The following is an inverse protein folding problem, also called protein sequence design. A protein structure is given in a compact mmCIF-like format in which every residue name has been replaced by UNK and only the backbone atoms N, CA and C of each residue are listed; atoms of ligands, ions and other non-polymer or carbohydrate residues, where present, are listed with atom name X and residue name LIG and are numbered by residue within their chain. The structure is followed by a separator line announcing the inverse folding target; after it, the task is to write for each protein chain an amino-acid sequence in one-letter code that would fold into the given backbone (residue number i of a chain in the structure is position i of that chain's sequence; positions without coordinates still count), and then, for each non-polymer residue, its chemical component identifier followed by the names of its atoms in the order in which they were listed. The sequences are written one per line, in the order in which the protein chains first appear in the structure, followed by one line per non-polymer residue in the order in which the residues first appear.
data_IF_922679152585
#
_entry.id   IF_922679152585
#
_cell.length_a   1.000
_cell.length_b   1.000
_cell.length_c   1.000
_cell.angle_alpha   90.00
_cell.angle_beta   90.00
_cell.angle_gamma   90.00
#
_symmetry.space_group_name_H-M   'P 1'
#
loop_
_entity.id
_entity.type
_entity.pdbx_description
1 polymer ?
#
# COMPACT_ATOMS: atom_id res chain seq x y z
N UNK A 1 19.07 2.18 -19.56
CA UNK A 1 18.17 3.52 -19.86
C UNK A 1 16.76 3.26 -19.77
N UNK A 2 16.40 1.96 -20.20
CA UNK A 2 15.08 1.30 -20.53
C UNK A 2 14.11 1.42 -19.04
N UNK A 3 14.94 0.49 -17.86
CA UNK A 3 14.41 0.56 -16.74
C UNK A 3 14.12 1.86 -15.80
N UNK A 4 14.78 2.48 -16.02
CA UNK A 4 14.77 3.94 -15.32
C UNK A 4 13.29 5.11 -15.69
N UNK A 5 13.29 5.07 -17.47
CA UNK A 5 12.30 5.78 -18.14
C UNK A 5 10.87 5.27 -17.56
N UNK A 6 10.93 3.89 -17.66
CA UNK A 6 9.58 2.68 -16.98
C UNK A 6 8.86 3.74 -15.53
N UNK A 7 10.30 3.55 -14.64
CA UNK A 7 9.71 3.96 -13.05
C UNK A 7 9.91 5.55 -13.51
N UNK A 8 10.28 6.02 -13.77
CA UNK A 8 9.62 7.71 -13.85
C UNK A 8 8.42 7.34 -14.13
N UNK A 9 8.00 7.43 -15.15
CA UNK A 9 6.59 7.12 -15.91
C UNK A 9 5.71 6.36 -15.24
N UNK A 10 5.98 5.37 -14.28
CA UNK A 10 5.06 4.39 -13.64
C UNK A 10 4.37 5.52 -12.52
N UNK A 11 5.37 6.38 -12.13
CA UNK A 11 5.05 7.24 -10.76
C UNK A 11 4.06 8.21 -11.77
N UNK A 12 4.85 9.10 -12.88
CA UNK A 12 3.68 10.09 -13.27
C UNK A 12 1.86 9.49 -13.41
N UNK A 13 2.12 7.90 -14.51
CA UNK A 13 0.65 7.70 -14.56
C UNK A 13 0.28 7.06 -13.90
N UNK A 14 0.99 6.47 -12.24
CA UNK A 14 -0.20 6.03 -11.32
C UNK A 14 -0.99 7.15 -10.62
N UNK A 15 0.12 8.69 -10.20
CA UNK A 15 -0.59 9.24 -10.16
C UNK A 15 -1.69 10.33 -10.93
N UNK A 16 -1.46 10.46 -12.25
CA UNK A 16 -2.74 10.94 -13.15
C UNK A 16 -3.51 9.59 -13.00
N UNK A 17 -3.77 8.45 -13.33
CA UNK A 17 -4.64 7.93 -12.33
C UNK A 17 -5.64 7.89 -11.39
N UNK A 18 -4.48 7.89 -10.14
CA UNK A 18 -5.09 8.07 -9.19
C UNK A 18 -6.17 9.70 -9.50
N UNK A 19 -5.42 10.56 -9.42
CA UNK A 19 -6.25 11.99 -9.52
C UNK A 19 -7.97 11.29 -10.65
N UNK A 20 -7.51 10.78 -11.48
CA UNK A 20 -8.71 10.55 -12.52
C UNK A 20 -9.72 9.73 -11.67
N UNK A 21 -9.53 8.98 -10.90
CA UNK A 21 -10.18 7.60 -9.84
C UNK A 21 -10.75 8.82 -8.80
N UNK A 22 -10.20 9.63 -8.31
CA UNK A 22 -10.48 10.67 -7.07
C UNK A 22 -11.21 11.50 -7.89
N UNK A 23 -11.31 12.51 -8.74
CA UNK A 23 -12.16 12.81 -9.20
C UNK A 23 -13.38 12.43 -9.26
N UNK A 24 -13.62 11.61 -9.51
CA UNK A 24 -14.44 10.86 -10.08
C UNK A 24 -15.15 9.98 -8.69
N UNK A 25 -14.92 10.30 -7.62
CA UNK A 25 -15.55 9.58 -6.45
C UNK A 25 -14.65 8.80 -5.61
N UNK A 26 -13.74 7.65 -6.43
CA UNK A 26 -12.97 6.40 -6.52
C UNK A 26 -11.85 6.83 -5.26
N UNK A 27 -11.65 5.98 -4.18
CA UNK A 27 -10.78 5.72 -3.11
C UNK A 27 -9.49 5.35 -4.05
N UNK A 28 -8.20 5.42 -3.85
CA UNK A 28 -7.35 4.98 -4.81
C UNK A 28 -5.71 4.59 -3.50
N UNK A 29 -5.80 3.83 -3.88
CA UNK A 29 -4.17 3.58 -2.57
C UNK A 29 -2.71 2.72 -3.60
N UNK A 30 -1.64 3.04 -2.81
CA UNK A 30 -0.61 2.55 -3.52
C UNK A 30 0.41 1.78 -2.55
N UNK A 31 0.84 0.88 -2.78
CA UNK A 31 1.96 0.10 -2.41
C UNK A 31 3.32 0.87 -2.82
N UNK A 32 4.17 1.68 -1.68
CA UNK A 32 5.22 1.87 -1.98
C UNK A 32 6.50 1.09 -1.59
N UNK A 33 6.16 -0.42 -1.58
CA UNK A 33 7.25 -1.49 -0.66
C UNK A 33 8.75 -1.02 -1.99
N UNK A 34 8.02 -1.32 -3.24
CA UNK A 34 9.12 -1.40 -3.98
C UNK A 34 10.08 0.22 -4.39
N UNK A 35 9.55 0.96 -3.75
CA UNK A 35 10.23 2.33 -3.88
C UNK A 35 11.92 2.11 -3.68
N UNK A 36 12.97 2.42 -3.50
CA UNK A 36 13.99 2.78 -2.87
C UNK A 36 13.99 3.68 -1.49
N UNK A 37 14.81 3.25 -0.74
CA UNK A 37 14.98 3.81 0.65
C UNK A 37 15.78 4.59 0.37
N UNK A 38 15.61 5.88 1.50
CA UNK A 38 15.71 6.74 1.81
C UNK A 38 17.86 6.50 1.86
N UNK A 39 18.56 7.41 0.82
CA UNK A 39 20.10 7.23 1.14
C UNK A 39 20.85 6.42 0.25
N UNK A 40 19.50 5.25 -0.58
CA UNK A 40 20.24 4.30 -1.36
C UNK A 40 20.73 4.71 -2.51
N UNK A 41 21.50 3.82 -3.21
CA UNK A 41 22.13 4.25 -4.23
C UNK A 41 21.69 4.67 -5.77
N UNK A 42 21.70 5.56 -6.66
CA UNK A 42 20.99 5.77 -8.09
C UNK A 42 22.20 5.91 -8.71
N UNK A 43 22.59 4.92 -9.79
CA UNK A 43 23.91 5.19 -10.81
C UNK A 43 25.11 4.73 -10.07
N UNK A 44 25.40 4.07 -8.89
CA UNK A 44 26.35 3.94 -8.07
C UNK A 44 26.67 5.39 -7.20
N UNK A 45 25.57 6.35 -7.06
CA UNK A 45 26.30 7.30 -6.85
C UNK A 45 25.59 6.96 -4.92
N UNK A 46 26.40 6.75 -4.08
CA UNK A 46 25.74 6.99 -2.99
C UNK A 46 24.67 8.10 -2.32
N UNK A 47 23.59 7.98 -1.48
CA UNK A 47 22.81 8.82 -0.89
C UNK A 47 22.17 9.60 -1.59
N UNK A 48 21.61 9.13 -3.05
CA UNK A 48 21.20 10.23 -4.13
C UNK A 48 19.44 9.58 -4.13
N UNK A 49 18.88 8.48 -3.46
CA UNK A 49 17.54 8.23 -3.80
C UNK A 49 16.73 9.03 -1.65
N UNK A 50 15.73 9.66 -2.13
CA UNK A 50 15.10 10.32 -1.22
C UNK A 50 14.16 9.69 -0.44
N UNK A 51 13.73 8.25 -0.67
CA UNK A 51 12.74 7.52 0.01
C UNK A 51 11.63 7.78 -0.38
N UNK A 52 10.72 6.93 0.35
CA UNK A 52 9.35 6.94 0.15
C UNK A 52 8.72 8.87 0.92
N UNK A 53 8.99 9.52 1.43
CA UNK A 53 8.45 10.62 2.03
C UNK A 53 8.20 11.18 0.73
N UNK A 54 9.03 11.80 -0.18
CA UNK A 54 8.80 12.67 -1.13
C UNK A 54 7.45 12.42 -2.01
N UNK A 55 7.60 10.83 -2.01
CA UNK A 55 6.06 10.12 -3.40
C UNK A 55 5.12 10.51 -2.14
N UNK A 56 4.97 10.07 -0.98
CA UNK A 56 4.11 10.68 -0.33
C UNK A 56 3.50 11.95 -0.39
N UNK A 57 4.26 12.69 -0.16
CA UNK A 57 4.02 14.18 -0.38
C UNK A 57 3.07 14.81 -1.44
N UNK A 58 4.03 14.23 -2.53
CA UNK A 58 3.08 14.54 -3.75
C UNK A 58 1.89 13.96 -4.23
N UNK A 59 1.56 12.00 -3.64
CA UNK A 59 0.51 12.03 -3.75
C UNK A 59 -0.80 12.84 -2.55
N UNK A 60 -0.23 13.22 -1.07
CA UNK A 60 -1.32 14.11 -0.47
C UNK A 60 -1.48 15.31 -1.07
N UNK A 61 -0.71 16.32 -1.70
CA UNK A 61 -1.21 17.39 -2.97
C UNK A 61 -1.75 17.22 -3.67
N UNK A 62 -1.57 15.67 -4.33
CA UNK A 62 -2.39 15.38 -5.49
C UNK A 62 -3.77 15.39 -5.66
N UNK A 63 -4.03 14.47 -3.96
CA UNK A 63 -5.45 14.11 -3.61
C UNK A 63 -5.97 15.16 -3.42
N UNK A 64 -5.22 16.06 -2.49
CA UNK A 64 -6.16 17.16 -2.01
C UNK A 64 -6.58 18.15 -2.93
N UNK A 65 -5.73 18.56 -4.22
CA UNK A 65 -6.06 19.24 -5.33
C UNK A 65 -7.41 18.43 -6.24
N UNK A 66 -7.53 17.35 -6.44
CA UNK A 66 -8.64 16.29 -6.83
C UNK A 66 -9.91 16.19 -5.84
N UNK A 67 -10.39 17.70 -5.51
CA UNK A 67 -11.36 17.63 -4.87
C UNK A 67 -12.73 17.37 -5.76
N UNK A 68 -13.63 16.28 -5.37
CA UNK A 68 -14.95 15.35 -5.81
C UNK A 68 -16.39 16.67 -5.66
N UNK A 69 -15.91 17.66 -6.66
CA UNK A 69 -16.61 18.80 -7.29
C UNK A 69 -17.07 19.66 -5.57
N UNK A 70 -16.33 19.42 -4.71
CA UNK A 70 -16.74 20.55 -3.19
C UNK A 70 -17.65 19.34 -2.74
N UNK A 71 -17.99 17.85 -2.76
CA UNK A 71 -19.14 17.28 -2.19
C UNK A 71 -18.06 16.55 -1.39
N UNK A 72 -17.07 15.95 -1.55
CA UNK A 72 -15.80 15.48 -0.69
C UNK A 72 -14.44 15.58 -0.96
N UNK A 73 -13.23 15.52 0.09
CA UNK A 73 -12.24 15.91 -0.25
C UNK A 73 -11.72 14.57 -0.96
N UNK A 74 -10.51 14.42 -1.99
CA UNK A 74 -10.09 13.38 -2.21
C UNK A 74 -9.05 12.65 -1.48
N UNK A 75 -9.28 11.29 -1.40
CA UNK A 75 -8.67 10.09 -0.88
C UNK A 75 -8.07 9.62 -1.10
N UNK A 76 -6.70 9.30 -0.42
CA UNK A 76 -5.49 7.85 -0.97
C UNK A 76 -4.86 7.32 0.60
N UNK A 77 -4.42 6.30 0.31
CA UNK A 77 -4.02 5.22 1.32
C UNK A 77 -2.30 4.85 0.85
N UNK A 78 -1.28 4.99 1.46
CA UNK A 78 0.02 3.96 1.00
C UNK A 78 0.03 2.79 1.90
N UNK A 79 0.74 1.92 1.18
CA UNK A 79 1.04 0.65 2.39
C UNK A 79 2.95 0.79 1.98
N UNK A 80 3.47 -0.08 2.91
CA UNK A 80 4.43 -0.04 3.26
C UNK A 80 4.96 -1.61 3.74
N UNK A 81 5.41 -2.21 3.30
CA UNK A 81 6.22 -3.36 4.17
C UNK A 81 6.82 -3.04 5.45
N UNK A 82 6.47 -3.76 6.40
CA UNK A 82 7.43 -3.97 7.87
C UNK A 82 8.87 -3.76 7.81
N UNK A 83 9.50 -4.56 6.68
CA UNK A 83 10.57 -4.59 6.48
C UNK A 83 11.33 -4.00 5.37
N UNK A 84 10.83 -2.78 4.88
CA UNK A 84 11.27 -1.91 4.61
C UNK A 84 12.26 -0.93 5.34
N UNK A 85 13.52 -0.55 4.56
CA UNK A 85 14.55 0.24 5.33
C UNK A 85 14.00 1.69 5.96
N UNK A 86 12.40 2.60 5.31
CA UNK A 86 11.89 3.51 5.29
C UNK A 86 11.03 3.56 6.40
N UNK A 87 10.41 2.17 6.90
CA UNK A 87 9.36 1.94 8.00
C UNK A 87 9.34 2.90 8.73
N UNK A 88 10.57 2.97 9.79
CA UNK A 88 10.36 4.16 10.52
C UNK A 88 10.03 5.74 10.28
N UNK A 89 10.93 6.20 9.32
CA UNK A 89 10.67 7.27 9.44
C UNK A 89 8.98 7.39 8.53
N UNK A 90 8.26 6.52 7.41
CA UNK A 90 7.00 6.12 7.38
C UNK A 90 5.70 6.36 8.26
N UNK A 91 6.20 5.80 9.73
CA UNK A 91 5.05 5.91 10.84
C UNK A 91 5.62 7.30 11.40
N UNK A 92 6.30 7.68 11.94
CA UNK A 92 7.11 8.87 12.11
C UNK A 92 5.86 10.28 11.64
N UNK A 93 5.51 9.89 10.34
CA UNK A 93 4.94 11.40 9.21
C UNK A 93 3.27 11.08 9.74
N UNK A 94 3.45 10.38 11.04
CA UNK A 94 1.47 10.30 11.37
C UNK A 94 1.93 10.92 12.94
N UNK A 95 3.22 11.57 13.72
CA UNK A 95 2.98 11.80 14.78
C UNK A 95 2.50 13.01 14.89
N UNK A 96 2.19 13.46 16.12
CA UNK A 96 1.37 14.91 16.39
C UNK A 96 2.51 15.93 16.61
N UNK A 97 4.30 15.44 16.26
CA UNK A 97 4.93 16.58 16.75
C UNK A 97 6.07 16.02 15.64
N UNK A 98 5.41 15.55 14.52
CA UNK A 98 6.20 15.46 13.12
C UNK A 98 6.45 16.97 12.48
N UNK A 99 7.91 16.84 11.79
CA UNK A 99 7.63 18.08 11.10
C UNK A 99 7.28 18.25 10.21
N UNK A 100 6.81 19.49 10.18
CA UNK A 100 5.77 20.18 9.11
C UNK A 100 5.99 19.20 7.15
N UNK A 101 7.76 19.61 7.66
CA UNK A 101 7.98 19.38 6.26
C UNK A 101 7.94 17.52 5.62
N UNK A 102 8.03 16.95 6.72
CA UNK A 102 7.57 15.25 6.18
C UNK A 102 5.85 15.34 6.95
N UNK A 103 5.27 15.65 7.70
CA UNK A 103 4.11 15.20 8.13
C UNK A 103 3.13 15.30 6.80
N UNK A 104 2.37 14.04 7.50
CA UNK A 104 1.64 13.47 6.24
C UNK A 104 0.03 13.40 6.66
N UNK A 105 -0.64 14.81 6.33
CA UNK A 105 -2.11 14.48 7.29
C UNK A 105 -3.31 13.90 6.84
N UNK A 106 -3.49 13.88 5.19
CA UNK A 106 -4.57 13.13 4.86
C UNK A 106 -4.81 12.52 4.05
N UNK A 107 -3.58 11.53 3.70
CA UNK A 107 -2.83 10.17 3.73
C UNK A 107 -3.24 8.66 4.30
N UNK A 108 -3.85 7.94 4.42
CA UNK A 108 -3.91 7.13 5.44
C UNK A 108 -2.98 6.21 4.94
N UNK A 109 -2.51 5.42 5.77
CA UNK A 109 -1.12 4.93 6.50
C UNK A 109 -2.05 3.33 5.83
N UNK A 110 -0.80 2.35 5.77
CA UNK A 110 -0.95 0.84 6.09
C UNK A 110 0.50 0.38 6.05
N UNK A 111 0.88 -0.53 6.73
CA UNK A 111 1.62 -1.27 6.98
C UNK A 111 1.59 -2.60 6.93
N UNK A 112 1.98 -3.45 5.87
CA UNK A 112 1.86 -4.99 5.24
C UNK A 112 3.27 -5.56 6.43
N UNK A 113 2.46 -6.52 7.35
CA UNK A 113 3.42 -7.51 8.21
C UNK A 113 3.37 -8.48 7.79
N UNK A 114 4.63 -8.92 7.79
CA UNK A 114 4.83 -10.64 7.47
C UNK A 114 4.57 -11.51 8.94
N UNK A 115 4.75 -12.41 8.97
CA UNK A 115 4.42 -13.56 9.98
C UNK A 115 5.69 -13.70 11.05
N UNK A 116 6.68 -14.04 10.30
CA UNK A 116 8.25 -13.30 11.04
C UNK A 116 7.92 -12.01 11.88
N UNK A 117 7.80 -11.34 11.08
CA UNK A 117 7.96 -10.02 12.38
C UNK A 117 7.15 -10.19 13.67
N UNK A 118 5.89 -11.25 13.74
CA UNK A 118 5.56 -11.04 14.57
C UNK A 118 6.27 -12.16 15.49
N UNK A 119 6.82 -13.08 14.76
CA UNK A 119 7.83 -14.81 15.81
C UNK A 119 8.55 -13.88 16.57
N UNK A 120 9.74 -12.54 15.73
CA UNK A 120 10.64 -11.86 16.03
C UNK A 120 10.57 -11.25 17.39
N UNK A 121 9.03 -10.27 17.26
CA UNK A 121 8.59 -9.81 18.46
C UNK A 121 7.87 -10.18 19.71
N UNK A 122 7.78 -11.57 19.35
CA UNK A 122 7.36 -12.33 20.48
C UNK A 122 8.40 -12.62 21.29
N UNK A 123 9.45 -12.88 20.49
CA UNK A 123 10.84 -13.53 21.29
C UNK A 123 11.89 -12.52 20.99
N UNK A 124 11.42 -11.20 21.51
CA UNK A 124 12.39 -9.71 21.74
C UNK A 124 13.45 -9.72 20.79
N UNK A 125 13.89 -10.43 19.54
CA UNK A 125 14.28 -10.26 18.50
C UNK A 125 14.61 -9.19 17.99
N UNK A 126 15.58 -9.21 17.28
CA UNK A 126 16.18 -7.82 16.35
C UNK A 126 15.91 -8.28 15.08
N UNK A 127 14.80 -7.28 13.94
CA UNK A 127 14.34 -7.18 12.67
C UNK A 127 15.19 -6.69 12.03
N UNK A 128 15.19 -7.19 10.23
CA UNK A 128 15.97 -6.50 9.50
C UNK A 128 15.16 -6.02 8.33
N UNK A 129 15.61 -4.69 8.36
CA UNK A 129 14.96 -3.94 6.93
C UNK A 129 15.99 -4.12 5.87
N UNK A 130 15.18 -4.45 4.67
CA UNK A 130 15.68 -5.37 3.14
C UNK A 130 15.96 -3.94 2.39
N UNK A 131 16.68 -3.46 1.55
CA UNK A 131 16.82 -2.60 0.58
C UNK A 131 15.99 -3.16 -0.80
N UNK A 132 14.55 -2.70 -1.31
CA UNK A 132 13.90 -3.17 -1.97
C UNK A 132 14.97 -2.81 -3.41
N UNK A 133 16.10 -2.75 -3.98
CA UNK A 133 16.51 -2.58 -5.16
C UNK A 133 17.23 -3.75 -4.84
N UNK A 134 18.26 -4.04 -4.01
CA UNK A 134 18.48 -5.32 -3.72
C UNK A 134 17.82 -6.53 -4.19
N UNK A 135 17.19 -6.39 -3.42
CA UNK A 135 15.98 -7.82 -3.44
C UNK A 135 15.30 -8.04 -4.73
N UNK A 136 14.87 -6.77 -5.35
CA UNK A 136 14.90 -7.00 -7.31
C UNK A 136 15.74 -7.20 -7.89
N UNK A 137 17.03 -7.17 -7.67
CA UNK A 137 18.14 -7.45 -8.50
C UNK A 137 18.78 -8.81 -8.11
N UNK A 138 18.42 -9.30 -7.17
CA UNK A 138 18.81 -10.90 -6.66
C UNK A 138 18.08 -11.83 -7.10
N UNK A 139 16.88 -11.88 -6.62
CA UNK A 139 15.50 -12.46 -6.69
C UNK A 139 14.97 -12.53 -8.18
N UNK A 140 15.17 -11.44 -9.26
CA UNK A 140 14.62 -11.29 -9.90
C UNK A 140 12.73 -10.68 -10.14
N UNK A 141 12.41 -10.62 -9.16
CA UNK A 141 11.29 -9.97 -8.71
C UNK A 141 10.96 -8.61 -7.68
N UNK A 142 10.18 -7.72 -7.56
CA UNK A 142 10.16 -6.72 -6.86
C UNK A 142 9.80 -7.00 -5.49
N UNK A 143 10.54 -6.25 -4.34
CA UNK A 143 10.25 -6.35 -3.00
C UNK A 143 8.66 -7.07 -2.41
N UNK A 144 8.33 -6.22 -2.50
CA UNK A 144 6.53 -6.43 -2.60
C UNK A 144 6.29 -8.05 -3.07
N UNK A 145 6.70 -8.58 -4.13
CA UNK A 145 6.08 -9.45 -4.53
C UNK A 145 6.95 -11.26 -3.95
N UNK A 146 8.26 -10.69 -3.45
CA UNK A 146 8.84 -11.43 -2.55
C UNK A 146 8.03 -12.00 -0.91
N UNK A 147 7.79 -13.34 -0.72
CA UNK A 147 7.87 -14.11 0.69
C UNK A 147 8.63 -13.58 1.76
N UNK A 148 8.03 -12.58 2.52
CA UNK A 148 9.27 -12.33 3.83
C UNK A 148 9.46 -13.27 4.69
N UNK A 149 8.23 -13.53 4.89
CA UNK A 149 8.17 -15.02 5.70
C UNK A 149 9.55 -16.16 5.75
N UNK A 150 9.35 -16.55 4.31
CA UNK A 150 10.09 -17.70 3.35
C UNK A 150 11.59 -17.57 3.58
N UNK A 151 11.87 -15.81 2.85
CA UNK A 151 12.84 -16.05 2.57
C UNK A 151 13.61 -15.24 3.78
N UNK A 152 13.24 -14.65 4.84
CA UNK A 152 13.71 -13.69 5.65
C UNK A 152 15.00 -14.45 6.10
N UNK A 153 15.63 -15.56 6.47
CA UNK A 153 16.68 -15.72 6.68
C UNK A 153 18.16 -15.68 5.22
N UNK A 154 17.42 -16.14 4.27
CA UNK A 154 18.43 -16.14 2.85
C UNK A 154 18.56 -15.03 2.53
N UNK A 155 17.41 -14.19 2.84
CA UNK A 155 18.04 -12.58 2.52
C UNK A 155 18.86 -11.75 3.69
N UNK A 156 18.46 -12.86 4.93
CA UNK A 156 19.57 -12.43 5.98
C UNK A 156 21.06 -12.34 5.92
N UNK A 157 21.39 -13.80 5.75
CA UNK A 157 22.69 -14.18 5.46
C UNK A 157 23.20 -13.78 3.87
N UNK A 158 22.47 -13.21 2.79
CA UNK A 158 22.99 -12.92 1.60
C UNK A 158 23.69 -11.29 1.96
N UNK A 159 25.32 -11.44 1.74
CA UNK A 159 25.76 -10.25 1.76
C UNK A 159 25.67 -9.00 0.67
N UNK A 160 25.15 -9.54 -0.40
CA UNK A 160 24.85 -8.46 -1.56
C UNK A 160 23.44 -7.91 -1.26
N UNK A 161 22.49 -7.81 -0.14
CA UNK A 161 21.39 -7.26 0.26
C UNK A 161 21.76 -6.20 1.70
N UNK A 162 21.66 -4.92 0.96
CA UNK A 162 21.96 -3.88 2.02
C UNK A 162 20.56 -4.26 3.34
N UNK A 163 20.99 -4.05 4.57
CA UNK A 163 19.99 -4.23 4.83
C UNK A 163 20.29 -3.21 6.38
N UNK A 164 18.91 -2.90 7.01
CA UNK A 164 19.58 -2.48 8.32
C UNK A 164 18.61 -2.96 9.70
N UNK A 165 18.75 -2.60 10.98
CA UNK A 165 18.62 -3.56 12.08
C UNK A 165 17.97 -2.44 12.96
N UNK A 166 16.54 -3.31 13.40
CA UNK A 166 15.76 -2.95 14.24
C UNK A 166 15.31 -3.97 15.12
N UNK A 167 14.96 -3.35 16.66
CA UNK A 167 14.34 -4.02 17.75
C UNK A 167 13.10 -4.54 17.14
N UNK A 168 12.30 -5.70 16.79
CA UNK A 168 11.00 -6.13 16.51
C UNK A 168 9.76 -5.37 17.46
N UNK A 169 9.79 -6.31 18.51
CA UNK A 169 9.20 -5.29 19.58
C UNK A 169 9.12 -3.87 19.68
N UNK A 170 10.05 -2.83 19.76
CA UNK A 170 10.11 -1.99 19.67
C UNK A 170 9.71 -1.35 18.33
N UNK A 171 9.77 -2.23 17.24
CA UNK A 171 8.64 -1.40 15.91
C UNK A 171 7.12 -1.99 16.52
N UNK A 172 6.73 -2.69 16.78
CA UNK A 172 5.42 -2.82 16.89
C UNK A 172 5.06 -2.02 18.52
N UNK A 173 5.44 -1.37 19.58
CA UNK A 173 5.50 -0.10 20.24
C UNK A 173 5.32 1.42 19.97
N UNK A 174 6.34 1.58 18.49
CA UNK A 174 6.43 2.30 17.15
C UNK A 174 4.85 2.41 16.71
N UNK A 175 4.46 0.99 16.52
CA UNK A 175 3.41 1.47 15.68
C UNK A 175 1.92 1.64 16.86
N UNK A 176 2.29 0.79 17.86
CA UNK A 176 0.90 0.91 18.65
C UNK A 176 0.71 3.04 19.06
N UNK A 177 2.31 3.03 19.16
CA UNK A 177 1.80 4.74 19.50
C UNK A 177 1.42 5.92 18.69
N UNK A 178 1.99 5.34 17.07
CA UNK A 178 1.44 6.05 16.45
C UNK A 178 -0.04 5.69 16.19
N UNK A 179 -0.69 4.46 16.37
CA UNK A 179 -1.86 4.57 16.02
C UNK A 179 -2.80 4.94 17.14
N UNK A 180 -2.39 5.20 18.49
CA UNK A 180 -2.66 6.03 19.65
C UNK A 180 -3.36 7.50 18.92
N UNK A 181 -1.65 8.32 18.17
CA UNK A 181 -1.89 9.37 18.27
C UNK A 181 -3.07 9.86 17.28
N UNK A 182 -2.60 8.93 16.07
CA UNK A 182 -3.25 9.14 14.68
C UNK A 182 -4.49 8.29 14.29
N UNK A 183 -4.59 7.16 15.02
CA UNK A 183 -5.10 6.01 13.81
C UNK A 183 -4.80 5.22 13.01
N UNK A 184 -3.29 5.57 12.68
CA UNK A 184 -2.83 5.34 11.44
C UNK A 184 -1.82 4.44 12.14
N UNK A 185 -0.97 3.24 11.41
CA UNK A 185 -1.31 2.81 10.66
C UNK A 185 -2.27 1.67 10.22
N UNK A 186 -3.27 1.61 9.06
CA UNK A 186 -3.87 -0.16 9.45
C UNK A 186 -2.69 -1.34 9.06
N UNK A 187 -3.36 -2.14 9.65
CA UNK A 187 -2.39 -3.58 9.69
C UNK A 187 -2.99 -4.26 8.99
N UNK A 188 -2.02 -4.78 7.35
CA UNK A 188 -2.45 -5.94 7.08
C UNK A 188 -1.22 -7.20 7.08
N UNK A 189 -1.86 -8.32 7.61
CA UNK A 189 -1.36 -9.99 7.53
C UNK A 189 -1.01 -10.46 6.61
N UNK A 190 0.19 -9.68 6.21
CA UNK A 190 0.72 -10.60 4.67
C UNK A 190 0.36 -12.12 4.27
N UNK A 191 0.80 -12.87 5.47
CA UNK A 191 0.91 -14.25 5.26
C UNK A 191 -0.79 -14.87 5.33
N UNK A 192 -1.12 -14.23 6.30
CA UNK A 192 -2.52 -14.43 6.57
C UNK A 192 -3.80 -14.28 5.42
N UNK A 193 -3.43 -13.04 4.81
CA UNK A 193 -4.15 -12.47 3.68
C UNK A 193 -4.07 -13.82 2.57
N UNK A 194 -2.70 -14.16 2.37
CA UNK A 194 -2.08 -14.94 1.13
C UNK A 194 -2.44 -16.48 1.20
N UNK A 195 -2.17 -16.76 2.45
CA UNK A 195 -2.78 -18.25 2.64
C UNK A 195 -4.52 -17.84 2.48
N UNK A 196 -5.12 -16.66 2.73
CA UNK A 196 -6.74 -17.18 2.68
C UNK A 196 -7.29 -16.81 0.88
N UNK A 197 -5.97 -16.20 0.30
CA UNK A 197 -6.86 -16.00 -1.11
C UNK A 197 -7.07 -16.76 -2.02
N UNK A 198 -8.19 -16.98 -2.72
CA UNK A 198 -8.51 -17.92 -3.50
C UNK A 198 -7.48 -18.37 -5.16
N UNK A 199 -7.64 -16.96 -5.53
CA UNK A 199 -7.22 -16.13 -6.69
C UNK A 199 -5.62 -16.34 -6.81
N UNK A 200 -4.95 -16.81 -8.36
CA UNK A 200 -3.91 -16.73 -8.45
C UNK A 200 -3.36 -15.50 -8.57
N UNK A 201 -1.98 -15.50 -7.89
CA UNK A 201 -1.39 -13.99 -7.67
C UNK A 201 -0.75 -13.58 -6.17
N UNK A 202 -0.03 -12.83 -5.88
CA UNK A 202 -0.14 -11.98 -3.98
C UNK A 202 -0.39 -10.99 -4.50
N UNK A 203 -1.43 -10.81 -2.87
CA UNK A 203 -2.24 -9.78 -2.41
C UNK A 203 -0.82 -8.71 -1.36
N UNK A 204 -0.56 -7.54 -2.14
CA UNK A 204 0.68 -6.75 -2.10
C UNK A 204 0.61 -5.53 -1.05
N UNK A 205 -1.19 -5.16 -1.50
CA UNK A 205 -2.06 -4.07 -0.27
C UNK A 205 -3.18 -4.21 -0.39
N UNK A 206 -4.01 -3.27 0.26
CA UNK A 206 -5.22 -3.08 0.75
C UNK A 206 -5.52 -1.86 -0.17
N UNK A 207 -6.85 -2.06 -0.01
CA UNK A 207 -7.27 -0.44 -0.87
C UNK A 207 -7.76 0.82 0.37
N UNK A 208 -8.41 1.81 0.16
CA UNK A 208 -8.39 2.58 0.83
C UNK A 208 -8.68 2.70 2.27
N UNK A 209 -9.50 1.39 2.31
CA UNK A 209 -10.25 1.56 3.64
C UNK A 209 -9.70 0.20 4.77
N UNK A 210 -9.19 -0.39 3.90
CA UNK A 210 -8.01 -1.99 4.16
C UNK A 210 -8.97 -3.19 4.77
N UNK A 211 -10.00 -2.88 4.13
CA UNK A 211 -11.05 -4.33 3.87
C UNK A 211 -10.95 -5.22 2.50
N UNK A 212 -10.36 -4.29 1.71
CA UNK A 212 -10.33 -5.15 0.43
C UNK A 212 -9.22 -5.74 0.00
N UNK A 213 -9.14 -6.69 0.13
CA UNK A 213 -7.90 -7.86 -0.15
C UNK A 213 -8.02 -8.45 -1.46
N UNK A 214 -7.79 -7.90 -2.41
CA UNK A 214 -7.30 -8.60 -3.89
C UNK A 214 -5.90 -8.50 -4.57
N UNK A 215 -5.69 -9.40 -5.45
CA UNK A 215 -4.59 -9.36 -6.51
C UNK A 215 -4.83 -8.12 -7.23
N UNK A 216 -4.00 -7.21 -7.42
CA UNK A 216 -3.48 -6.15 -8.58
C UNK A 216 -2.47 -6.40 -9.44
N UNK A 217 -2.67 -6.38 -10.62
CA UNK A 217 -1.66 -6.28 -11.62
C UNK A 217 -1.15 -4.96 -12.28
N UNK A 218 -0.01 -4.37 -12.33
CA UNK A 218 0.50 -3.20 -12.55
C UNK A 218 -0.02 -3.10 -13.95
N UNK A 219 -0.53 -1.61 -14.85
CA UNK A 219 -0.62 -1.91 -16.25
C UNK A 219 0.85 -1.82 -16.83
N UNK A 220 1.02 -2.10 -18.12
CA UNK A 220 2.30 -1.98 -18.68
C UNK A 220 2.46 -0.80 -20.04
N UNK A 221 3.26 -0.01 -19.95
CA UNK A 221 2.86 1.21 -20.63
C UNK A 221 4.00 1.32 -21.56
N UNK A 222 3.50 1.95 -23.14
CA UNK A 222 4.53 2.50 -24.09
C UNK A 222 5.40 3.41 -23.62
N UNK A 223 6.13 3.38 -24.61
CA UNK A 223 7.20 4.68 -24.34
C UNK A 223 6.72 6.01 -24.57
N UNK A 224 5.49 6.47 -25.24
CA UNK A 224 4.28 7.86 -25.76
C UNK A 224 3.37 7.25 -24.41
N UNK A 225 3.54 6.63 -23.90
CA UNK A 225 2.27 6.48 -22.40
C UNK A 225 1.08 6.05 -22.59
N UNK A 226 0.91 5.32 -23.84
CA UNK A 226 -0.32 4.83 -24.22
C UNK A 226 0.00 3.27 -23.86
N UNK A 227 -1.11 2.72 -22.93
CA UNK A 227 -1.32 1.65 -22.73
C UNK A 227 -0.91 0.45 -23.72
N UNK A 228 0.66 -0.25 -23.06
CA UNK A 228 0.68 -1.39 -23.67
C UNK A 228 -0.37 -3.04 -23.14
N UNK A 229 -0.43 -2.68 -21.86
CA UNK A 229 -1.39 -3.68 -21.20
C UNK A 229 -2.23 -2.79 -20.34
N UNK A 230 -3.32 -3.29 -20.18
CA UNK A 230 -3.93 -2.70 -18.91
C UNK A 230 -4.06 -3.86 -18.02
N UNK A 231 -3.49 -3.59 -17.00
CA UNK A 231 -3.33 -4.50 -15.70
C UNK A 231 -5.10 -3.90 -14.98
N UNK A 232 -4.84 -5.18 -13.42
CA UNK A 232 -6.14 -5.40 -12.85
C UNK A 232 -5.93 -4.80 -11.85
N UNK A 233 -7.15 -3.46 -11.46
CA UNK A 233 -7.31 -2.41 -10.69
C UNK A 233 -7.96 -3.74 -9.72
N UNK A 234 -7.89 -3.05 -8.14
CA UNK A 234 -8.87 -3.74 -7.42
C UNK A 234 -10.13 -2.05 -7.33
N UNK A 235 -11.15 -2.74 -7.26
CA UNK A 235 -12.21 -2.34 -7.18
C UNK A 235 -13.38 -2.47 -6.46
N UNK A 236 -14.16 -1.65 -5.79
CA UNK A 236 -15.43 -1.87 -4.63
C UNK A 236 -16.29 -1.75 -4.75
N UNK A 237 -17.38 -2.19 -4.60
CA UNK A 237 -19.08 -1.11 -4.55
C UNK A 237 -19.51 -1.66 -3.15
N UNK A 238 -19.86 -0.81 -2.59
CA UNK A 238 -20.24 -0.06 -1.42
C UNK A 238 -21.68 0.10 -1.34
N UNK A 239 -22.70 -0.52 -0.27
CA UNK A 239 -23.82 -0.67 0.07
C UNK A 239 -23.54 -0.60 1.50
N UNK A 240 -24.96 0.52 2.19
CA UNK A 240 -24.75 -0.11 3.79
C UNK A 240 -26.51 -0.48 4.47
N UNK A 241 -26.80 -0.96 4.52
CA UNK A 241 -28.20 -1.62 5.17
C UNK A 241 -28.59 -1.34 6.68
N UNK A 242 -29.61 -0.30 6.82
CA UNK A 242 -30.18 -0.57 8.46
C UNK A 242 -30.86 -1.71 8.69
N UNK A 243 -30.24 -2.24 8.86
CA UNK A 243 -30.59 -3.70 9.69
C UNK A 243 -31.82 -3.87 10.92
N UNK A 244 -32.37 -2.65 11.78
CA UNK A 244 -33.68 -2.36 11.85
C UNK A 244 -35.08 -2.09 11.32
N UNK A 245 -34.17 -1.50 10.25
CA UNK A 245 -35.39 -1.13 9.27
C UNK A 245 -35.94 -2.08 8.10
N UNK A 246 -34.47 -2.94 7.70
CA UNK A 246 -34.83 -3.92 6.73
C UNK A 246 -35.43 -5.40 7.65
N UNK A 247 -35.29 -5.28 8.88
CA UNK A 247 -35.86 -6.43 10.25
C UNK A 247 -36.98 -6.50 10.14
N UNK A 248 -37.90 -4.73 9.79
CA UNK A 248 -39.12 -4.59 10.15
C UNK A 248 -40.10 -4.61 8.96
N UNK A 249 -38.95 -5.18 8.04
CA UNK A 249 -39.61 -5.40 6.38
C UNK A 249 -40.09 -6.94 7.14
N UNK A 250 -41.07 -6.61 6.00
CA UNK A 250 -41.88 -8.49 6.18
C UNK A 250 -41.16 -9.71 5.85
N UNK A 251 -39.72 -8.75 4.82
CA UNK A 251 -39.71 -9.66 4.09
C UNK A 251 -37.37 -9.08 4.10
N UNK A 252 -37.01 -10.08 5.08
CA UNK A 252 -35.51 -9.44 5.07
C UNK A 252 -34.89 -9.94 4.25
N UNK A 253 -35.39 -11.29 3.76
CA UNK A 253 -34.40 -12.37 2.12
C UNK A 253 -34.35 -11.25 0.80
N UNK A 254 -35.47 -10.74 0.69
CA UNK A 254 -35.92 -9.87 -0.43
C UNK A 254 -35.08 -8.48 -0.62
N UNK A 255 -34.88 -7.93 0.58
CA UNK A 255 -34.16 -6.91 0.96
C UNK A 255 -32.89 -6.53 0.85
N UNK A 256 -32.07 -7.89 1.14
CA UNK A 256 -30.76 -8.12 0.90
C UNK A 256 -30.28 -8.89 -0.57
N UNK A 257 -31.59 -9.54 -1.28
CA UNK A 257 -31.21 -10.14 -2.54
C UNK A 257 -31.30 -8.93 -3.59
N UNK A 258 -31.99 -8.11 -3.23
CA UNK A 258 -32.11 -6.29 -3.82
C UNK A 258 -30.90 -5.72 -3.51
N UNK A 259 -30.47 -5.89 -2.53
CA UNK A 259 -29.62 -4.63 -2.42
C UNK A 259 -28.50 -5.53 -2.91
N UNK A 260 -27.89 -6.52 -2.82
CA UNK A 260 -26.50 -7.57 -3.72
C UNK A 260 -27.03 -7.28 -5.16
N UNK A 261 -28.49 -7.60 -5.88
CA UNK A 261 -28.74 -7.10 -6.82
C UNK A 261 -28.06 -6.08 -7.88
N UNK A 262 -28.09 -4.74 -7.25
CA UNK A 262 -28.20 -3.44 -6.94
C UNK A 262 -26.24 -3.07 -6.97
N UNK A 263 -25.61 -3.68 -6.09
CA UNK A 263 -24.38 -3.76 -6.14
C UNK A 263 -23.69 -4.51 -7.52
N UNK A 264 -24.02 -5.61 -7.64
CA UNK A 264 -24.11 -6.10 -9.32
C UNK A 264 -24.38 -5.56 -10.33
N UNK A 265 -25.55 -5.10 -10.37
CA UNK A 265 -26.16 -3.86 -11.72
C UNK A 265 -24.82 -2.61 -11.43
N UNK A 266 -24.70 -2.07 -10.10
CA UNK A 266 -23.24 -1.16 -10.73
C UNK A 266 -21.86 -1.39 -11.48
N UNK A 267 -21.64 -2.94 -10.62
CA UNK A 267 -20.13 -3.40 -11.57
C UNK A 267 -20.41 -3.47 -12.96
N UNK A 268 -21.91 -3.86 -13.10
CA UNK A 268 -21.86 -4.71 -14.58
C UNK A 268 -22.16 -3.54 -15.54
N UNK A 269 -22.33 -1.96 -15.39
CA UNK A 269 -22.67 -0.75 -16.00
C UNK A 269 -21.08 -0.03 -15.56
N UNK A 270 -20.28 -0.13 -15.20
CA UNK A 270 -18.63 0.39 -14.87
C UNK A 270 -17.95 -0.20 -16.14
N UNK A 271 -18.25 -1.36 -16.91
CA UNK A 271 -17.51 -2.32 -17.79
C UNK A 271 -18.34 -1.37 -18.92
#
# INVERSE_FOLDING_TARGET
KEYRRQRQMCIRDSINSALQLSKRGGGVAFALTNLRESGAPIKMIENQSSGVIPVMKLLEDSFSYANQLGARQGAGAVYLNAHHPDILNFLDTKRENADEKIRIKTLSLGVVIPDITFELAKKNQDMYLFSPYDVERIYGVPFADVNVSEKYHEMLDDSRIAKKKINAREFFQTVAEVQFESGYPYIMFEDTVNRANPIAGKIIMSNLCSEILQVSEPSVYNEDLTYAEVGKDISCNLGSMNIAMAMESQDFGASIETAIRGLTAVSDMSN
#
